data_IF_884371977406
#
_entry.id   IF_884371977406
#
_cell.length_a   1.000
_cell.length_b   1.000
_cell.length_c   1.000
_cell.angle_alpha   90.00
_cell.angle_beta   90.00
_cell.angle_gamma   90.00
#
_symmetry.space_group_name_H-M   'P 1'
#
loop_
_entity.id
_entity.type
_entity.pdbx_description
1 polymer ?
#
# COMPACT_ATOMS: atom_id res chain seq x y z
N UNK A 1 -24.06 8.94 2.12
CA UNK A 1 -22.21 8.35 2.23
C UNK A 1 -21.63 9.21 2.91
N UNK A 2 -20.93 9.27 4.31
CA UNK A 2 -20.08 10.39 4.99
C UNK A 2 -18.96 9.96 4.24
N UNK A 3 -18.53 11.17 4.52
CA UNK A 3 -17.01 11.19 3.39
C UNK A 3 -16.20 10.16 4.66
N UNK A 4 -16.02 10.27 5.52
CA UNK A 4 -14.87 9.28 6.37
C UNK A 4 -15.44 7.62 6.07
N UNK A 5 -16.14 7.38 5.44
CA UNK A 5 -16.47 6.01 5.44
C UNK A 5 -16.28 5.68 3.83
N UNK A 6 -15.98 6.60 3.02
CA UNK A 6 -15.64 6.73 2.15
C UNK A 6 -13.81 6.30 1.95
N UNK A 7 -13.07 7.44 3.00
CA UNK A 7 -12.03 6.89 3.31
C UNK A 7 -11.84 5.70 3.80
N UNK A 8 -12.32 5.38 4.76
CA UNK A 8 -12.36 3.82 5.70
C UNK A 8 -12.59 2.81 4.57
N UNK A 9 -13.22 2.65 3.63
CA UNK A 9 -13.50 1.82 2.21
C UNK A 9 -12.29 1.54 1.61
N UNK A 10 -11.58 3.38 1.24
CA UNK A 10 -10.58 3.24 0.18
C UNK A 10 -9.26 2.72 1.37
N UNK A 11 -9.04 3.39 2.18
CA UNK A 11 -8.20 2.88 3.36
C UNK A 11 -8.01 0.96 3.28
N UNK A 12 -9.50 0.60 3.35
CA UNK A 12 -9.46 -0.91 3.53
C UNK A 12 -8.50 -1.62 1.62
N UNK A 13 -9.11 -1.25 0.80
CA UNK A 13 -8.70 -1.41 -0.06
C UNK A 13 -7.16 -1.56 -0.71
N UNK A 14 -6.98 0.05 -0.49
CA UNK A 14 -5.20 0.02 -0.60
C UNK A 14 -4.29 -0.86 0.83
N UNK A 15 -4.76 -1.24 1.88
CA UNK A 15 -4.25 -2.12 2.87
C UNK A 15 -4.10 -3.20 1.54
N UNK A 16 -5.22 -3.75 1.35
CA UNK A 16 -5.38 -5.05 0.28
C UNK A 16 -4.55 -5.23 -0.35
N UNK A 17 -4.49 -4.10 -1.26
CA UNK A 17 -3.58 -4.07 -2.39
C UNK A 17 -2.27 -4.10 -1.91
N UNK A 18 -1.69 -3.66 -0.49
CA UNK A 18 -0.31 -3.41 -0.40
C UNK A 18 -0.05 -4.86 -0.34
N UNK A 19 -0.59 -5.28 0.52
CA UNK A 19 -0.27 -6.93 1.15
C UNK A 19 -0.19 -7.38 -0.58
N UNK A 20 -1.13 -7.34 -1.31
CA UNK A 20 -1.04 -8.40 -2.52
C UNK A 20 0.16 -8.06 -2.90
N UNK A 21 0.75 -6.82 -3.20
CA UNK A 21 1.79 -6.44 -3.92
C UNK A 21 2.92 -6.85 -2.86
N UNK A 22 2.69 -6.72 -1.94
CA UNK A 22 4.37 -7.71 -0.68
C UNK A 22 4.31 -9.07 -1.20
N UNK A 23 3.19 -9.70 -0.87
CA UNK A 23 3.30 -11.50 -1.88
C UNK A 23 3.72 -11.58 -2.90
N UNK A 24 3.39 -10.97 -3.83
CA UNK A 24 3.56 -10.80 -5.26
C UNK A 24 5.36 -10.02 -5.13
N UNK A 25 6.08 -9.41 -4.53
CA UNK A 25 7.64 -9.32 -3.84
C UNK A 25 7.95 -10.67 -3.95
N UNK A 26 7.49 -11.54 -2.68
CA UNK A 26 8.12 -12.41 -2.07
C UNK A 26 8.23 -13.44 -2.99
N UNK A 27 7.12 -13.88 -3.61
CA UNK A 27 7.05 -14.73 -5.05
C UNK A 27 8.01 -14.44 -6.08
N UNK A 28 7.87 -13.20 -6.17
CA UNK A 28 9.31 -12.70 -7.33
C UNK A 28 11.16 -13.44 -6.75
N UNK A 29 11.12 -12.72 -5.36
CA UNK A 29 12.30 -13.03 -5.04
C UNK A 29 12.51 -14.34 -4.80
N UNK A 30 11.33 -15.56 -4.13
CA UNK A 30 11.73 -17.08 -4.43
C UNK A 30 11.82 -17.49 -5.49
N UNK A 31 11.48 -17.09 -6.45
CA UNK A 31 11.63 -17.60 -7.74
C UNK A 31 13.44 -17.20 -8.77
N UNK A 32 13.50 -16.32 -7.92
CA UNK A 32 15.44 -16.22 -8.19
C UNK A 32 15.39 -15.72 -9.83
N UNK A 33 14.56 -15.08 -10.06
CA UNK A 33 14.85 -14.88 -11.98
C UNK A 33 15.18 -13.53 -11.04
N UNK A 34 16.38 -13.16 -12.58
CA UNK A 34 16.88 -11.87 -11.98
C UNK A 34 15.91 -10.58 -12.82
N UNK A 35 14.81 -10.78 -12.06
CA UNK A 35 13.95 -9.64 -12.59
C UNK A 35 13.75 -8.64 -12.01
N UNK A 36 15.19 -7.73 -11.30
CA UNK A 36 15.32 -6.50 -10.69
C UNK A 36 14.52 -5.56 -11.22
N UNK A 37 14.33 -5.02 -12.62
CA UNK A 37 13.62 -4.31 -12.82
C UNK A 37 11.93 -4.21 -12.57
N UNK A 38 11.82 -5.71 -12.49
CA UNK A 38 10.27 -6.04 -12.11
C UNK A 38 10.25 -5.63 -10.19
N UNK A 39 11.14 -6.50 -9.61
CA UNK A 39 11.28 -6.31 -8.31
C UNK A 39 11.39 -4.87 -8.03
N UNK A 40 12.37 -3.70 -8.60
CA UNK A 40 12.26 -2.43 -8.17
C UNK A 40 10.80 -2.06 -8.74
N UNK A 41 10.26 -1.95 -9.47
CA UNK A 41 8.70 -1.54 -9.73
C UNK A 41 7.72 -1.09 -8.64
N UNK A 42 7.57 -3.23 -8.27
CA UNK A 42 6.95 -3.11 -7.25
C UNK A 42 7.05 -2.71 -6.14
N UNK A 43 8.20 -3.06 -5.59
CA UNK A 43 8.86 -1.54 -4.43
C UNK A 43 8.53 -0.45 -4.41
N UNK A 44 8.70 0.45 -5.59
CA UNK A 44 8.17 1.70 -5.98
C UNK A 44 6.64 1.69 -5.76
N UNK A 45 5.86 0.78 -6.44
CA UNK A 45 4.10 0.73 -6.01
C UNK A 45 3.99 0.51 -4.96
N UNK A 46 4.67 -0.26 -4.10
CA UNK A 46 4.56 -0.14 -2.39
C UNK A 46 4.76 0.46 -2.19
N UNK A 47 5.61 1.28 -2.29
CA UNK A 47 6.13 3.08 -1.44
C UNK A 47 4.96 3.39 -1.85
N UNK A 48 4.24 3.90 -3.45
CA UNK A 48 3.47 4.84 -3.72
C UNK A 48 2.09 4.39 -2.65
N UNK A 49 1.77 3.10 -2.41
CA UNK A 49 0.51 2.63 -1.63
C UNK A 49 1.23 2.84 -0.22
N UNK A 50 2.09 2.51 0.53
CA UNK A 50 2.27 3.13 1.60
C UNK A 50 1.98 4.39 2.05
N UNK A 51 2.12 5.43 0.76
CA UNK A 51 2.32 7.50 1.08
C UNK A 51 0.83 6.95 0.67
N UNK A 52 0.21 6.52 0.30
CA UNK A 52 -1.24 6.95 0.27
C UNK A 52 -2.53 6.40 1.38
N UNK A 53 -1.79 4.99 1.85
CA UNK A 53 -2.25 4.75 3.47
C UNK A 53 -2.16 5.82 4.52
N UNK A 54 -0.84 6.49 4.52
CA UNK A 54 -0.62 7.28 5.30
C UNK A 54 -1.52 8.61 5.13
N UNK A 55 -1.26 8.89 3.88
CA UNK A 55 -2.30 9.89 3.55
C UNK A 55 -3.66 10.06 4.29
N UNK A 56 -4.16 8.87 3.83
CA UNK A 56 -5.92 8.71 4.03
C UNK A 56 -6.00 8.61 5.67
N UNK A 57 -5.12 7.89 6.19
CA UNK A 57 -4.83 7.96 8.05
C UNK A 57 -4.81 9.14 8.90
N UNK A 58 -3.76 9.68 8.13
CA UNK A 58 -3.66 11.27 8.51
C UNK A 58 -4.68 12.48 8.56
N UNK A 59 -5.48 11.96 7.33
CA UNK A 59 -6.99 12.59 7.48
C UNK A 59 -8.28 12.00 7.95
N UNK A 60 -8.48 10.53 8.48
CA UNK A 60 -8.96 9.64 9.28
C UNK A 60 -8.53 10.29 11.03
N UNK A 61 -7.45 10.33 10.82
CA UNK A 61 -6.85 10.22 12.20
C UNK A 61 -6.21 11.96 12.53
N UNK A 62 -7.23 12.95 12.56
CA UNK A 62 -6.39 13.96 13.05
C UNK A 62 -5.58 14.21 14.10
N UNK A 63 -5.89 13.48 14.97
CA UNK A 63 -5.79 13.44 16.94
C UNK A 63 -4.82 12.98 17.31
N UNK A 64 -3.68 12.21 16.65
CA UNK A 64 -2.70 11.15 17.51
C UNK A 64 -1.54 11.41 17.60
N UNK A 65 -0.71 12.80 16.56
CA UNK A 65 0.27 13.25 16.56
C UNK A 65 0.18 14.74 17.30
N UNK A 66 0.08 14.46 18.87
CA UNK A 66 0.08 15.64 19.70
C UNK A 66 0.79 15.18 21.08
#
# INVERSE_FOLDING_TARGET
MNSEEVLRVKLEVLRREHRDLDDAIRALQERGTGDSFTLMRLKKQKLALKDQIALIEDELTPDIIA
#
